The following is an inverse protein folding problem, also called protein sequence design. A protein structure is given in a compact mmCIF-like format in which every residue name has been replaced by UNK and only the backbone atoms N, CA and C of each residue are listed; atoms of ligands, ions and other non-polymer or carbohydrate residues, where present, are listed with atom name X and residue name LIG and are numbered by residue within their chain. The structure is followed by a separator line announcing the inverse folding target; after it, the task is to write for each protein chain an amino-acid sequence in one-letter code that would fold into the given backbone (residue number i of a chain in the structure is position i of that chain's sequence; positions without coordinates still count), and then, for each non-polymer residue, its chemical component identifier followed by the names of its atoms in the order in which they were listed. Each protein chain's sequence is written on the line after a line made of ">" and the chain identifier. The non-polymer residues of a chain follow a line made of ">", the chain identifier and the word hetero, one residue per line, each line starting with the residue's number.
data_IF_600498812517
#
_entry.id   IF_600498812517
#
_cell.length_a   1.000
_cell.length_b   1.000
_cell.length_c   1.000
_cell.angle_alpha   90.00
_cell.angle_beta   90.00
_cell.angle_gamma   90.00
#
_symmetry.space_group_name_H-M   'P 1'
#
loop_
_entity.id
_entity.type
_entity.pdbx_description
1 polymer ?
#
# COMPACT_ATOMS: atom_id res chain seq x y z
N UNK A 1 6.05 -40.79 -10.52
CA UNK A 1 5.88 -39.52 -9.76
C UNK A 1 5.64 -38.30 -10.12
N UNK A 2 4.41 -37.52 -10.17
CA UNK A 2 4.53 -36.44 -10.76
C UNK A 2 4.57 -35.49 -9.45
N UNK A 3 5.55 -34.50 -9.96
CA UNK A 3 5.80 -33.64 -9.10
C UNK A 3 4.78 -32.22 -9.13
N UNK A 4 3.63 -33.04 -8.26
CA UNK A 4 2.49 -31.80 -7.98
C UNK A 4 2.81 -30.52 -7.27
N UNK A 5 3.78 -29.81 -7.78
CA UNK A 5 3.51 -28.27 -7.24
C UNK A 5 3.00 -28.38 -6.87
N UNK A 6 3.02 -28.65 -5.16
CA UNK A 6 2.46 -27.24 -4.55
C UNK A 6 2.11 -25.90 -4.43
N UNK A 7 1.33 -25.57 -5.41
CA UNK A 7 1.14 -24.24 -5.34
C UNK A 7 0.81 -23.66 -3.92
N UNK A 8 1.47 -23.35 -3.18
CA UNK A 8 0.78 -22.70 -1.96
C UNK A 8 -0.17 -21.55 -2.19
N UNK A 9 -1.52 -21.62 -2.51
CA UNK A 9 -2.34 -20.51 -2.82
C UNK A 9 -2.45 -19.63 -1.66
N UNK A 10 -1.53 -18.57 -2.05
CA UNK A 10 -1.75 -17.78 -1.22
C UNK A 10 -2.91 -17.01 -2.48
N UNK A 11 -3.45 -16.18 -1.29
CA UNK A 11 -4.49 -15.19 -2.06
C UNK A 11 -4.03 -14.89 -3.80
N UNK A 12 -4.69 -15.13 -4.67
CA UNK A 12 -3.89 -15.34 -6.13
C UNK A 12 -4.23 -13.48 -6.34
N UNK A 13 -3.30 -13.57 -7.09
CA UNK A 13 -2.36 -12.19 -7.14
C UNK A 13 -2.93 -11.44 -8.80
N UNK A 14 -3.84 -10.45 -8.69
CA UNK A 14 -4.19 -9.64 -9.36
C UNK A 14 -3.17 -9.42 -10.54
N UNK A 15 -3.53 -9.39 -11.73
CA UNK A 15 -2.87 -8.27 -12.93
C UNK A 15 -3.71 -6.82 -12.52
N UNK A 16 -4.82 -6.83 -12.36
CA UNK A 16 -5.45 -5.53 -11.70
C UNK A 16 -5.25 -4.40 -11.41
N UNK A 17 -3.82 -3.75 -11.24
CA UNK A 17 -3.24 -3.24 -10.36
C UNK A 17 -4.04 -1.77 -9.67
N UNK A 18 -4.12 -1.57 -8.51
CA UNK A 18 -4.81 -0.59 -7.59
C UNK A 18 -4.11 1.00 -7.95
N UNK A 19 -3.26 0.97 -8.32
CA UNK A 19 -1.76 2.30 -8.85
C UNK A 19 -0.85 1.99 -10.09
N UNK A 20 -1.33 2.74 -11.05
CA UNK A 20 -0.63 3.68 -12.02
C UNK A 20 0.38 4.32 -11.83
N UNK A 21 1.49 4.23 -12.14
CA UNK A 21 2.69 4.88 -11.35
C UNK A 21 3.18 5.93 -12.87
N UNK A 22 2.99 7.15 -13.03
CA UNK A 22 3.54 7.95 -14.26
C UNK A 22 4.62 9.38 -13.21
N UNK A 23 5.37 9.37 -13.70
CA UNK A 23 6.67 10.18 -13.17
C UNK A 23 7.05 9.86 -11.60
N UNK A 24 7.13 8.54 -11.68
CA UNK A 24 7.33 8.64 -10.03
C UNK A 24 6.10 8.00 -8.90
N UNK A 25 5.17 8.45 -9.32
CA UNK A 25 4.02 8.59 -8.11
C UNK A 25 2.52 7.79 -8.96
N UNK A 26 1.74 7.79 -7.69
CA UNK A 26 0.91 6.98 -8.48
C UNK A 26 -0.17 8.00 -8.48
N UNK A 27 -0.62 7.41 -9.78
CA UNK A 27 -1.14 8.49 -10.86
C UNK A 27 -3.20 8.82 -10.79
N UNK A 28 -3.46 10.08 -10.09
CA UNK A 28 -5.20 10.06 -10.14
C UNK A 28 -5.24 9.63 -8.64
N UNK A 29 -4.13 9.83 -7.52
CA UNK A 29 -4.47 9.35 -5.87
C UNK A 29 -4.47 10.61 -5.45
N UNK A 30 -5.09 10.69 -4.44
CA UNK A 30 -5.21 11.52 -3.36
C UNK A 30 -3.65 12.38 -2.85
N UNK A 31 -3.50 11.16 -2.29
CA UNK A 31 -1.80 11.62 -2.00
C UNK A 31 -0.89 11.08 -2.67
N UNK A 32 0.04 11.64 -3.17
CA UNK A 32 1.54 11.83 -3.35
C UNK A 32 2.49 10.61 -3.61
N UNK A 33 2.20 9.74 -3.49
CA UNK A 33 2.28 7.92 -3.23
C UNK A 33 3.40 7.84 -3.86
N UNK A 34 4.86 7.76 -4.15
CA UNK A 34 6.21 7.25 -4.37
C UNK A 34 5.74 5.87 -5.39
N UNK A 35 6.40 5.74 -6.40
CA UNK A 35 6.71 4.07 -6.56
C UNK A 35 7.57 3.40 -5.72
N UNK A 36 8.65 4.10 -5.39
CA UNK A 36 8.90 3.27 -4.21
C UNK A 36 8.28 2.25 -2.91
N UNK A 37 7.15 3.11 -3.06
CA UNK A 37 5.70 1.92 -1.97
C UNK A 37 5.59 1.03 -3.11
N UNK A 38 6.24 0.72 -4.03
CA UNK A 38 4.99 -0.88 -4.42
C UNK A 38 5.26 -1.82 -3.77
N UNK A 39 6.38 -1.76 -2.66
CA UNK A 39 6.62 -3.04 -1.65
C UNK A 39 5.38 -3.35 -1.08
N UNK A 40 5.19 -2.09 -0.76
CA UNK A 40 4.03 -1.67 0.55
C UNK A 40 2.25 -1.92 0.17
N UNK A 41 2.28 -1.54 -1.17
CA UNK A 41 1.01 -1.99 -2.39
C UNK A 41 1.06 -3.23 -2.36
N UNK A 42 1.76 -4.58 -1.95
CA UNK A 42 2.42 -5.63 -2.63
C UNK A 42 2.29 -5.84 -4.37
N UNK A 43 2.88 -4.73 -4.69
CA UNK A 43 2.98 -4.74 -6.32
C UNK A 43 4.43 -5.46 -6.58
N UNK A 44 4.61 -6.49 -7.27
CA UNK A 44 5.74 -7.25 -7.87
C UNK A 44 5.38 -7.58 -9.14
N UNK A 45 6.58 -7.60 -9.58
CA UNK A 45 6.92 -8.29 -10.65
C UNK A 45 6.81 -10.39 -10.27
N UNK A 46 6.17 -10.54 -11.23
CA UNK A 46 5.65 -12.22 -11.25
C UNK A 46 5.46 -12.65 -12.36
N UNK A 47 6.12 -14.36 -12.41
CA UNK A 47 6.07 -15.24 -13.51
C UNK A 47 5.00 -15.78 -13.67
N UNK A 48 4.51 -15.90 -14.63
CA UNK A 48 3.39 -16.22 -15.57
C UNK A 48 3.66 -17.23 -16.54
N UNK A 49 2.70 -17.76 -16.23
CA UNK A 49 2.53 -18.93 -17.90
C UNK A 49 1.58 -18.98 -18.92
N UNK A 50 1.47 -19.06 -20.21
CA UNK A 50 0.74 -18.85 -21.16
C UNK A 50 1.04 -19.65 -22.19
N UNK A 51 0.37 -20.53 -22.68
CA UNK A 51 0.85 -21.42 -23.69
C UNK A 51 2.06 -22.09 -23.25
N UNK A 52 2.27 -22.48 -22.19
CA UNK A 52 3.94 -23.26 -21.63
C UNK A 52 5.08 -22.18 -22.12
N UNK A 53 4.96 -21.05 -22.44
CA UNK A 53 6.11 -19.86 -22.50
C UNK A 53 5.58 -19.25 -21.26
N UNK A 54 6.69 -18.84 -20.18
CA UNK A 54 7.07 -18.05 -19.25
C UNK A 54 7.36 -16.41 -19.68
N UNK A 55 6.01 -15.77 -18.86
CA UNK A 55 6.31 -13.92 -18.96
C UNK A 55 5.92 -13.61 -17.79
N UNK A 56 6.92 -12.41 -17.25
CA UNK A 56 6.38 -11.39 -16.75
C UNK A 56 5.41 -10.57 -16.39
N UNK A 57 4.68 -10.14 -15.25
CA UNK A 57 3.36 -9.19 -15.01
C UNK A 57 3.88 -8.52 -13.97
N UNK A 58 3.47 -7.29 -13.71
CA UNK A 58 3.04 -6.90 -12.59
C UNK A 58 1.90 -7.43 -11.86
N UNK A 59 1.98 -7.31 -10.76
CA UNK A 59 0.73 -8.28 -10.18
C UNK A 59 0.83 -7.35 -8.78
N UNK A 60 -0.39 -7.81 -8.37
CA UNK A 60 -0.58 -7.02 -7.23
C UNK A 60 -1.28 -8.21 -5.92
N UNK A 61 -0.84 -7.95 -4.93
CA UNK A 61 -1.53 -9.22 -3.73
C UNK A 61 -1.69 -8.38 -2.55
N UNK A 62 -2.87 -8.86 -1.64
CA UNK A 62 -3.31 -8.11 -0.83
C UNK A 62 -2.37 -8.49 0.94
N UNK A 63 -1.26 -8.23 0.41
CA UNK A 63 -0.34 -8.13 1.68
C UNK A 63 0.56 -6.83 1.65
N UNK A 64 -0.33 -5.72 2.15
CA UNK A 64 0.10 -4.55 2.48
C UNK A 64 0.96 -4.39 3.70
N UNK A 65 2.03 -3.62 3.64
CA UNK A 65 3.01 -3.42 4.25
C UNK A 65 4.07 -2.12 4.92
N UNK A 66 2.98 -0.97 5.59
CA UNK A 66 3.24 -0.10 5.30
C UNK A 66 4.23 -0.30 6.91
N UNK A 67 5.27 0.70 7.06
CA UNK A 67 5.89 0.57 8.54
C UNK A 67 6.39 2.22 8.77
N UNK A 68 6.19 1.84 10.55
CA UNK A 68 6.73 3.45 11.12
C UNK A 68 7.30 4.10 10.63
N UNK A 69 7.55 5.71 11.03
CA UNK A 69 8.31 6.40 10.44
C UNK A 69 7.90 7.13 8.95
N UNK A 70 7.04 6.08 8.10
CA UNK A 70 6.93 6.67 6.66
C UNK A 70 5.80 8.07 6.79
N UNK A 71 6.87 8.96 6.13
CA UNK A 71 5.75 10.34 5.60
C UNK A 71 5.41 10.38 4.24
N UNK A 72 3.83 10.71 3.74
CA UNK A 72 3.77 10.85 2.63
C UNK A 72 3.24 11.94 2.40
N UNK A 73 2.94 12.79 1.29
CA UNK A 73 2.84 14.37 1.30
C UNK A 73 1.81 14.22 0.42
N UNK A 74 0.86 15.05 0.21
CA UNK A 74 -0.48 15.49 -1.09
C UNK A 74 -0.15 15.91 -2.09
N UNK A 75 1.42 16.38 -2.16
CA UNK A 75 1.94 16.39 -3.37
C UNK A 75 3.34 16.39 -3.91
N UNK A 76 3.70 16.39 -5.26
CA UNK A 76 5.10 15.42 -5.19
C UNK A 76 6.12 16.26 -5.62
N UNK A 77 5.69 17.92 -5.56
CA UNK A 77 6.70 18.90 -5.22
C UNK A 77 7.43 18.38 -3.63
N UNK A 78 6.74 17.73 -2.72
CA UNK A 78 7.26 17.53 -1.41
C UNK A 78 8.49 16.87 -1.30
N UNK A 79 8.86 16.26 -2.38
CA UNK A 79 10.11 15.75 -2.55
C UNK A 79 11.29 16.52 -2.82
N UNK A 80 11.37 18.16 -3.05
CA UNK A 80 12.25 18.89 -3.67
C UNK A 80 12.61 19.80 -2.43
N UNK A 81 12.89 20.91 -2.87
CA UNK A 81 13.36 21.83 -1.39
C UNK A 81 12.41 22.38 -0.26
N UNK A 82 12.35 21.76 0.46
CA UNK A 82 11.50 21.76 1.63
C UNK A 82 10.82 23.14 1.77
N UNK A 83 11.59 24.04 1.26
CA UNK A 83 11.15 25.56 2.27
C UNK A 83 10.17 26.17 1.07
N UNK A 84 10.52 25.61 0.12
CA UNK A 84 9.06 25.84 -1.50
C UNK A 84 7.83 24.56 -1.29
N UNK A 85 8.97 23.93 -0.95
CA UNK A 85 7.49 22.60 -0.66
C UNK A 85 6.43 22.50 -0.01
N UNK A 86 6.87 23.53 1.68
CA UNK A 86 5.67 23.37 2.60
C UNK A 86 4.87 24.45 2.09
N UNK A 87 4.95 25.65 1.60
CA UNK A 87 4.11 26.66 0.91
C UNK A 87 2.98 25.38 0.15
N UNK A 88 2.83 24.98 -0.53
CA UNK A 88 2.37 23.77 -1.13
C UNK A 88 1.49 22.87 -0.73
N UNK A 89 2.22 22.00 0.24
CA UNK A 89 1.63 20.97 0.91
C UNK A 89 0.56 21.27 2.02
N UNK A 90 -0.87 20.30 1.88
CA UNK A 90 -1.99 20.80 2.32
C UNK A 90 -2.33 19.40 3.34
N UNK A 91 -1.49 18.80 3.05
CA UNK A 91 -1.39 17.68 4.19
C UNK A 91 -0.39 16.86 4.31
N UNK A 92 -0.22 16.31 5.42
CA UNK A 92 0.88 15.35 5.60
C UNK A 92 0.35 14.13 6.36
N UNK A 93 0.70 13.01 6.37
CA UNK A 93 0.51 11.73 6.42
C UNK A 93 1.76 11.08 7.22
N UNK A 94 2.06 11.51 8.55
CA UNK A 94 3.24 10.13 9.42
C UNK A 94 2.56 9.44 10.03
N UNK A 95 3.12 7.83 9.63
CA UNK A 95 3.22 6.50 10.07
C UNK A 95 3.89 6.65 11.75
N UNK A 96 3.04 6.14 12.22
CA UNK A 96 3.61 6.08 13.67
C UNK A 96 3.43 4.78 14.41
N UNK A 97 2.69 4.04 14.05
CA UNK A 97 2.75 2.11 14.07
C UNK A 97 2.01 1.27 12.89
N UNK A 98 2.58 0.85 12.77
CA UNK A 98 1.99 -0.13 11.65
C UNK A 98 2.09 -1.52 12.18
N UNK A 99 1.03 -2.88 11.75
CA UNK A 99 1.23 -4.14 11.51
C UNK A 99 0.77 -4.56 9.99
N UNK A 100 1.89 -5.00 9.54
CA UNK A 100 2.07 -6.00 8.16
C UNK A 100 0.15 -6.90 7.70
N UNK A 101 -0.48 -6.48 6.82
CA UNK A 101 -1.35 -7.99 6.13
C UNK A 101 -0.17 -9.21 6.42
N UNK A 102 -1.09 -10.09 6.96
CA UNK A 102 -0.55 -11.32 7.26
C UNK A 102 -1.14 -13.12 6.31
N UNK A 103 -0.39 -13.47 5.44
CA UNK A 103 -1.14 -14.96 5.02
C UNK A 103 -1.26 -15.55 6.19
N UNK A 104 -2.89 -15.74 6.18
CA UNK A 104 -3.45 -17.14 7.45
C UNK A 104 -3.97 -18.33 6.57
N UNK A 105 -3.28 -19.64 7.67
CA UNK A 105 -4.29 -21.03 6.73
C UNK A 105 -5.49 -21.38 7.75
N UNK A 106 -6.31 -20.95 7.45
CA UNK A 106 -7.73 -21.73 7.82
C UNK A 106 -8.56 -23.28 7.39
N UNK A 107 -8.14 -23.51 8.65
CA UNK A 107 -8.61 -25.11 8.41
C UNK A 107 -10.82 -25.22 7.60
N UNK A 108 -11.00 -25.96 6.74
CA UNK A 108 -12.26 -25.72 6.44
C UNK A 108 -12.62 -27.36 6.78
N UNK A 109 -12.98 -27.16 7.77
CA UNK A 109 -13.80 -28.83 8.57
C UNK A 109 -14.71 -29.74 7.81
N UNK A 110 -15.03 -28.77 7.22
CA UNK A 110 -16.12 -29.14 6.54
C UNK A 110 -15.83 -30.18 5.04
N UNK A 111 -15.14 -29.59 4.83
CA UNK A 111 -14.46 -29.87 3.05
C UNK A 111 -13.40 -30.64 3.24
N UNK A 112 -12.48 -30.63 4.22
CA UNK A 112 -11.77 -31.16 3.98
C UNK A 112 -10.40 -30.10 3.59
N UNK A 113 -10.37 -29.09 3.23
CA UNK A 113 -9.89 -28.36 2.60
C UNK A 113 -9.06 -26.93 3.27
N UNK A 114 -7.34 -26.73 3.22
CA UNK A 114 -7.18 -25.63 3.52
C UNK A 114 -7.19 -24.57 2.52
N UNK A 115 -8.10 -23.11 3.22
CA UNK A 115 -8.21 -22.20 2.93
C UNK A 115 -7.02 -21.58 3.49
N UNK A 116 -6.48 -20.48 2.65
CA UNK A 116 -5.65 -19.12 2.66
C UNK A 116 -6.57 -18.28 2.67
N UNK A 117 -6.38 -17.22 4.20
CA UNK A 117 -6.87 -16.39 3.63
C UNK A 117 -6.07 -15.07 4.36
N UNK A 118 -6.52 -13.69 4.54
CA UNK A 118 -5.47 -13.02 4.48
C UNK A 118 -6.04 -12.03 6.26
N UNK A 119 -5.07 -12.58 7.02
CA UNK A 119 -5.13 -11.90 8.56
C UNK A 119 -5.01 -10.13 8.30
N UNK A 120 -6.11 -9.02 8.30
CA UNK A 120 -5.84 -7.32 8.34
C UNK A 120 -5.20 -6.87 9.56
N UNK A 121 -3.97 -6.58 9.11
CA UNK A 121 -3.45 -5.19 9.56
C UNK A 121 -3.53 -3.97 9.82
N UNK A 122 -2.63 -3.45 10.76
CA UNK A 122 -3.42 -2.04 10.92
C UNK A 122 -2.12 -1.27 10.94
N UNK A 123 -2.43 0.62 10.32
CA UNK A 123 -1.98 1.49 10.44
C UNK A 123 -2.58 2.44 11.19
N UNK A 124 -1.46 2.80 12.26
CA UNK A 124 -1.62 4.31 12.84
C UNK A 124 -1.00 5.58 12.22
N UNK A 125 -1.50 6.41 12.35
CA UNK A 125 -0.93 7.74 11.29
C UNK A 125 -1.47 8.57 12.37
N UNK A 126 -0.75 9.86 12.02
CA UNK A 126 -1.20 11.31 12.08
C UNK A 126 -0.84 12.22 10.80
N UNK A 127 -2.29 12.94 11.02
CA UNK A 127 -2.41 13.35 9.43
C UNK A 127 -1.75 15.03 10.34
N UNK A 128 -0.95 15.95 9.42
CA UNK A 128 -0.49 17.31 9.96
C UNK A 128 -1.12 18.30 8.88
N UNK A 129 -1.34 19.72 9.08
CA UNK A 129 -1.57 20.96 7.92
C UNK A 129 -0.96 21.39 8.65
N UNK A 130 -0.02 22.34 7.29
CA UNK A 130 0.74 23.51 7.60
C UNK A 130 0.34 24.80 8.14
N UNK A 131 1.09 25.52 9.40
CA UNK A 131 0.26 25.94 10.26
C UNK A 131 -0.16 27.70 9.08
N UNK A 132 -0.61 28.72 9.47
CA UNK A 132 -1.22 29.54 9.05
C UNK A 132 -0.20 30.34 8.13
N UNK A 133 1.15 30.62 8.53
CA UNK A 133 2.31 30.82 7.97
C UNK A 133 2.96 30.01 6.95
N UNK A 134 2.49 28.39 7.08
CA UNK A 134 3.16 27.36 6.40
C UNK A 134 4.65 27.67 6.08
N UNK A 135 5.19 27.91 7.11
CA UNK A 135 6.78 27.41 7.80
C UNK A 135 6.57 26.27 8.56
N UNK A 136 5.46 25.44 9.27
CA UNK A 136 5.92 24.33 9.66
C UNK A 136 4.62 23.34 9.51
N UNK A 137 4.72 21.74 9.88
CA UNK A 137 3.12 21.18 9.84
C UNK A 137 3.01 20.90 11.33
N UNK A 138 1.29 21.56 11.68
CA UNK A 138 1.15 20.83 13.18
C UNK A 138 0.37 19.63 13.09
N UNK A 139 0.47 18.81 13.72
CA UNK A 139 -0.37 17.78 14.21
C UNK A 139 -1.76 18.04 14.78
N UNK A 140 -2.44 17.11 12.98
CA UNK A 140 -4.20 18.03 13.41
C UNK A 140 -5.03 16.67 13.83
N UNK A 141 -4.77 15.29 13.66
CA UNK A 141 -5.39 14.39 14.29
C UNK A 141 -4.79 13.13 14.14
N UNK A 142 -5.21 12.20 14.73
CA UNK A 142 -4.62 10.88 14.67
C UNK A 142 -5.86 9.92 14.18
N UNK A 143 -5.29 8.64 13.63
CA UNK A 143 -5.96 8.01 13.17
C UNK A 143 -5.62 6.32 12.91
N UNK A 144 -6.46 5.28 13.49
CA UNK A 144 -6.04 3.65 12.98
C UNK A 144 -7.02 3.40 13.11
N UNK A 145 -6.25 2.58 11.26
CA UNK A 145 -7.42 1.66 10.20
C UNK A 145 -6.39 0.93 10.10
N UNK A 146 -6.87 -0.39 9.30
CA UNK A 146 -6.74 -1.29 8.82
C UNK A 146 -5.70 -1.05 7.95
N UNK A 147 -5.01 -1.61 7.09
CA UNK A 147 -3.82 -1.35 5.84
C UNK A 147 -4.99 -1.13 4.39
N UNK A 148 -6.28 -1.68 4.32
CA UNK A 148 -7.05 -1.72 3.34
C UNK A 148 -7.56 -0.28 3.33
N UNK A 149 -8.06 0.23 4.50
CA UNK A 149 -8.64 1.41 4.88
C UNK A 149 -8.05 2.35 4.46
N UNK A 150 -6.58 2.16 5.04
CA UNK A 150 -5.41 3.61 5.17
C UNK A 150 -4.57 3.31 3.41
N UNK A 151 -4.84 2.12 2.51
CA UNK A 151 -4.64 2.76 1.02
C UNK A 151 -5.93 3.21 0.34
N UNK A 152 -7.34 2.40 0.99
CA UNK A 152 -8.09 3.43 0.23
C UNK A 152 -8.52 4.87 0.74
N UNK A 153 -8.36 5.22 1.92
CA UNK A 153 -7.35 7.17 2.10
C UNK A 153 -6.31 7.63 1.19
N UNK A 154 -5.43 7.02 1.05
CA UNK A 154 -4.41 7.42 0.00
C UNK A 154 -5.12 7.87 -1.18
N UNK A 155 -5.64 6.93 -1.57
CA UNK A 155 -6.75 7.03 -2.68
C UNK A 155 -7.28 8.33 -3.38
N UNK A 156 -7.92 8.23 -1.89
CA UNK A 156 -9.42 8.87 -2.32
C UNK A 156 -9.43 10.06 -1.50
N UNK A 157 -8.29 10.09 -0.43
CA UNK A 157 -8.75 11.24 0.24
C UNK A 157 -9.90 11.23 1.60
N UNK A 158 -10.32 10.17 1.40
CA UNK A 158 -11.82 10.26 2.38
C UNK A 158 -11.51 8.71 3.27
N UNK A 159 -11.72 8.32 4.67
CA UNK A 159 -11.57 7.62 6.01
C UNK A 159 -12.97 7.21 6.07
#
# INVERSE_FOLDING_TARGET
>A
MKNDQIETLATKRSSDLNANFIDGFADGWFMALKESYKMELDIKLTERKKNKISYYEWTQGPYYCFSEGQIIYDIREAHTCWREAIKKVNIACQIVAAKPNIPIKIADNVKGKTKFSVLEGYVKFILFKPDKERTKLIPHVCYNLSQNNFVNYLKTGNL
#
